data_IF_569067066722
#
_entry.id   IF_569067066722
#
_cell.length_a   1.000
_cell.length_b   1.000
_cell.length_c   1.000
_cell.angle_alpha   90.00
_cell.angle_beta   90.00
_cell.angle_gamma   90.00
#
_symmetry.space_group_name_H-M   'P 1'
#
loop_
_entity.id
_entity.type
_entity.pdbx_description
1 polymer ?
#
# COMPACT_ATOMS: atom_id res chain seq x y z
N UNK A 1 7.06 -30.15 6.37
CA UNK A 1 8.16 -29.24 6.72
C UNK A 1 8.23 -28.15 5.97
N UNK A 2 7.26 -26.89 5.53
CA UNK A 2 6.79 -25.89 4.84
C UNK A 2 8.15 -25.12 4.89
N UNK A 3 8.76 -25.12 3.44
CA UNK A 3 9.51 -24.18 3.11
C UNK A 3 8.76 -22.92 3.25
N UNK A 4 8.84 -21.83 3.82
CA UNK A 4 9.05 -20.71 3.98
C UNK A 4 9.40 -19.83 2.49
N UNK A 5 8.66 -19.79 1.47
CA UNK A 5 8.89 -18.96 0.25
C UNK A 5 9.19 -17.34 1.17
N UNK A 6 10.58 -16.85 0.61
CA UNK A 6 11.53 -15.70 1.49
C UNK A 6 11.14 -14.71 0.59
N UNK A 7 9.44 -14.06 0.44
CA UNK A 7 9.11 -13.51 -0.01
C UNK A 7 10.07 -12.14 0.09
N UNK A 8 10.68 -11.36 -0.17
CA UNK A 8 10.97 -10.13 0.07
C UNK A 8 10.73 -9.00 -1.01
N UNK A 9 9.97 -9.48 -2.47
CA UNK A 9 9.85 -8.38 -3.03
C UNK A 9 8.00 -9.11 -3.66
N UNK A 10 7.12 -8.44 -4.02
CA UNK A 10 5.90 -9.03 -4.61
C UNK A 10 5.38 -7.98 -5.34
N UNK A 11 5.31 -8.63 -6.19
CA UNK A 11 4.84 -7.56 -7.83
C UNK A 11 3.09 -8.35 -8.49
N UNK A 12 2.34 -7.13 -8.15
CA UNK A 12 0.82 -7.51 -8.62
C UNK A 12 0.40 -6.15 -9.52
N UNK A 13 1.65 -5.80 -9.97
CA UNK A 13 0.66 -4.63 -11.00
C UNK A 13 0.02 -5.24 -12.05
N UNK A 14 -0.84 -4.25 -12.26
CA UNK A 14 -2.22 -4.65 -13.46
C UNK A 14 -3.22 -5.62 -12.89
N UNK A 15 -2.79 -6.03 -11.98
CA UNK A 15 -3.70 -6.74 -11.20
C UNK A 15 -5.49 -6.28 -11.37
N UNK A 16 -5.95 -5.67 -12.34
CA UNK A 16 -7.48 -4.99 -12.81
C UNK A 16 -8.91 -5.96 -11.74
N UNK A 17 -8.11 -6.73 -11.80
CA UNK A 17 -9.42 -8.31 -11.16
C UNK A 17 -9.08 -8.10 -9.42
N UNK A 18 -7.93 -7.42 -8.93
CA UNK A 18 -7.41 -7.50 -7.42
C UNK A 18 -8.68 -6.30 -6.51
N UNK A 19 -9.29 -7.05 -6.11
CA UNK A 19 -10.18 -6.43 -5.16
C UNK A 19 -9.70 -5.37 -3.87
N UNK A 20 -8.94 -7.01 -3.26
CA UNK A 20 -8.11 -6.52 -1.79
C UNK A 20 -6.90 -6.99 -1.78
N UNK A 21 -6.04 -6.95 -1.18
CA UNK A 21 -4.66 -7.36 -0.63
C UNK A 21 -4.78 -8.86 -0.03
N UNK A 22 -4.61 -9.82 -0.52
CA UNK A 22 -4.82 -11.16 0.42
C UNK A 22 -4.46 -11.05 1.77
N UNK A 23 -5.21 -12.13 2.31
CA UNK A 23 -4.43 -11.50 4.16
C UNK A 23 -3.57 -12.82 4.21
N UNK A 24 -2.73 -13.35 3.82
CA UNK A 24 -1.58 -14.42 3.12
C UNK A 24 -0.35 -13.50 3.40
N UNK A 25 -0.44 -12.49 2.47
CA UNK A 25 0.36 -11.48 2.37
C UNK A 25 0.69 -10.26 3.03
N UNK A 26 -0.23 -10.32 4.27
CA UNK A 26 0.07 -9.49 5.42
C UNK A 26 0.47 -9.92 6.65
N UNK A 27 0.78 -11.62 6.72
CA UNK A 27 1.71 -12.04 6.98
C UNK A 27 3.21 -12.36 6.38
N UNK A 28 3.75 -11.99 5.80
CA UNK A 28 4.71 -12.21 5.16
C UNK A 28 5.95 -10.58 5.62
N UNK A 29 6.18 -11.35 7.19
CA UNK A 29 7.23 -10.85 7.75
C UNK A 29 8.72 -10.21 7.25
N UNK A 30 9.03 -10.99 5.87
CA UNK A 30 9.79 -10.80 5.60
C UNK A 30 9.84 -9.92 4.10
N UNK A 31 8.64 -8.98 3.92
CA UNK A 31 8.21 -8.74 2.87
C UNK A 31 8.88 -7.13 2.72
N UNK A 32 9.55 -6.46 1.80
CA UNK A 32 10.21 -5.02 2.00
C UNK A 32 9.75 -4.52 0.84
N UNK A 33 9.12 -5.33 0.18
CA UNK A 33 8.67 -4.10 -1.53
C UNK A 33 7.12 -4.81 -1.82
N UNK A 34 6.03 -3.92 -2.28
CA UNK A 34 4.89 -4.40 -2.86
C UNK A 34 4.60 -3.42 -3.95
N UNK A 35 4.47 -3.68 -4.72
CA UNK A 35 3.71 -3.17 -6.41
C UNK A 35 2.65 -3.44 -6.74
N UNK A 36 1.52 -2.71 -6.88
CA UNK A 36 0.04 -2.78 -6.81
C UNK A 36 -0.22 -2.35 -7.75
N UNK A 37 0.82 -1.28 -8.53
CA UNK A 37 0.33 -0.05 -9.66
C UNK A 37 -0.84 -0.67 -10.05
N UNK A 38 -1.63 0.35 -10.60
CA UNK A 38 -2.48 -0.13 -11.80
C UNK A 38 -3.51 -1.36 -11.62
N UNK A 39 -3.74 -1.29 -10.24
CA UNK A 39 -5.07 -2.15 -9.75
C UNK A 39 -6.01 -1.17 -8.96
N UNK A 40 -6.50 -1.28 -10.77
CA UNK A 40 -7.53 -0.16 -10.69
C UNK A 40 -9.70 -0.21 -10.00
N UNK A 41 -9.52 -1.86 -9.62
CA UNK A 41 -10.42 -2.53 -8.83
C UNK A 41 -10.09 -2.51 -7.29
N UNK A 42 -8.50 -2.21 -7.14
CA UNK A 42 -8.58 -2.18 -5.87
C UNK A 42 -8.97 -0.98 -4.73
N UNK A 43 -9.73 -2.11 -3.59
CA UNK A 43 -10.68 -0.74 -2.76
C UNK A 43 -9.93 -1.38 -1.44
N UNK A 44 -9.64 -0.30 -0.57
CA UNK A 44 -9.35 -0.51 0.56
C UNK A 44 -10.68 -1.38 1.62
N UNK A 45 -10.73 -2.22 2.38
CA UNK A 45 -11.18 -2.55 3.46
C UNK A 45 -10.33 -1.98 5.04
N UNK A 46 -11.10 -1.33 5.73
CA UNK A 46 -10.44 -1.43 6.67
C UNK A 46 -10.07 -2.63 7.57
N UNK A 47 -8.49 -3.00 7.03
CA UNK A 47 -7.50 -3.81 7.58
C UNK A 47 -5.95 -3.90 7.66
N UNK A 48 -5.71 -4.18 8.58
CA UNK A 48 -4.08 -3.54 9.11
C UNK A 48 -3.55 -4.50 8.43
N UNK A 49 -2.37 -3.28 7.28
CA UNK A 49 -1.14 -4.33 6.72
C UNK A 49 -0.42 -4.18 7.74
N UNK A 50 -0.05 -5.15 8.80
CA UNK A 50 1.08 -5.09 9.51
C UNK A 50 1.98 -5.87 9.13
N UNK A 51 2.70 -4.81 7.80
CA UNK A 51 4.01 -4.96 7.64
C UNK A 51 5.05 -4.58 7.99
N UNK A 52 5.25 -5.10 8.93
CA UNK A 52 6.82 -4.66 9.96
C UNK A 52 7.84 -4.48 9.42
N UNK A 53 7.91 -5.29 7.88
CA UNK A 53 9.33 -4.94 7.45
C UNK A 53 9.31 -4.24 5.83
N UNK A 54 7.81 -3.84 5.48
CA UNK A 54 7.54 -2.86 4.16
C UNK A 54 8.05 -1.60 4.31
N UNK A 55 8.95 -1.58 3.58
CA UNK A 55 9.81 -0.37 3.14
C UNK A 55 9.20 0.33 1.75
N UNK A 56 8.75 -0.05 0.66
CA UNK A 56 8.50 0.02 -0.12
C UNK A 56 6.88 -0.17 -0.95
N UNK A 57 6.26 0.75 -1.03
CA UNK A 57 4.85 0.44 -1.21
C UNK A 57 4.38 1.19 -2.43
N UNK A 58 3.69 0.47 -3.56
CA UNK A 58 3.45 1.25 -4.76
C UNK A 58 2.06 1.30 -5.02
N UNK A 59 0.90 2.35 -4.96
CA UNK A 59 -0.55 2.01 -5.29
C UNK A 59 -1.01 2.95 -6.56
N UNK A 60 0.32 3.52 -7.42
CA UNK A 60 0.02 4.68 -8.18
C UNK A 60 -1.41 3.47 -9.15
N UNK A 61 -1.90 4.77 -9.48
CA UNK A 61 -3.06 4.02 -10.78
C UNK A 61 -4.29 3.58 -9.97
N UNK A 62 -4.35 2.87 -8.63
CA UNK A 62 -5.38 2.30 -7.92
C UNK A 62 -6.72 3.14 -7.52
N UNK A 63 -7.26 3.54 -9.11
CA UNK A 63 -8.02 4.78 -9.15
C UNK A 63 -9.67 4.65 -8.38
N UNK A 64 -9.65 3.33 -7.62
CA UNK A 64 -10.66 2.65 -7.26
C UNK A 64 -10.33 2.87 -5.82
N UNK A 65 -9.13 3.15 -5.48
CA UNK A 65 -8.82 3.27 -3.61
C UNK A 65 -9.18 4.85 -3.33
N UNK A 66 -9.81 4.55 -2.62
CA UNK A 66 -10.43 5.63 -2.11
C UNK A 66 -10.39 5.83 -0.52
N UNK A 67 -9.95 5.35 0.10
CA UNK A 67 -9.56 4.75 1.83
C UNK A 67 -8.30 5.06 1.61
N UNK A 68 -7.01 5.09 2.40
CA UNK A 68 -6.00 4.83 2.35
C UNK A 68 -6.07 3.62 3.47
N UNK A 69 -5.39 2.44 3.21
CA UNK A 69 -5.52 1.30 4.33
C UNK A 69 -4.51 1.79 5.91
N UNK A 70 -4.76 1.19 6.78
CA UNK A 70 -4.04 1.78 7.94
C UNK A 70 -2.50 0.77 7.70
N UNK A 71 -1.35 1.08 7.75
CA UNK A 71 -0.18 0.49 7.67
C UNK A 71 0.35 0.74 9.20
N UNK A 72 0.85 0.08 9.28
CA UNK A 72 1.97 -0.45 10.58
C UNK A 72 3.65 -1.15 9.96
N UNK A 73 4.82 0.01 9.76
CA UNK A 73 5.42 -0.94 9.58
C UNK A 73 6.57 0.36 9.01
N UNK A 74 7.91 -0.36 8.61
CA UNK A 74 9.30 1.17 8.09
C UNK A 74 8.66 1.69 6.84
N UNK A 75 7.86 1.79 6.58
CA UNK A 75 7.77 2.68 5.35
C UNK A 75 8.52 4.04 4.75
N UNK A 76 9.43 3.65 3.61
CA UNK A 76 10.78 4.57 3.11
C UNK A 76 9.93 5.35 2.66
N UNK A 77 9.06 4.73 1.37
CA UNK A 77 9.01 5.26 0.33
C UNK A 77 7.38 4.39 -0.12
N UNK A 78 6.32 5.57 -0.17
CA UNK A 78 5.42 5.44 -0.48
C UNK A 78 4.53 6.10 -1.66
N UNK A 79 3.98 5.41 -2.67
CA UNK A 79 2.88 5.85 -3.90
C UNK A 79 1.99 5.61 -4.00
N UNK A 80 1.04 7.20 -3.76
CA UNK A 80 -0.11 7.04 -3.70
C UNK A 80 -0.42 8.05 -5.37
N UNK A 81 0.19 8.49 -6.59
CA UNK A 81 -0.19 9.09 -7.70
C UNK A 81 -1.55 8.51 -8.24
N UNK A 82 -2.36 9.52 -8.66
CA UNK A 82 -3.18 9.45 -8.97
C UNK A 82 -4.53 7.83 -8.57
N UNK A 83 -4.14 7.64 -7.25
CA UNK A 83 -5.16 7.37 -6.50
C UNK A 83 -6.67 7.96 -6.23
N UNK A 84 -7.80 7.37 -5.68
CA UNK A 84 -8.73 8.55 -5.59
C UNK A 84 -9.36 8.54 -3.99
N UNK A 85 -7.76 8.47 -3.33
CA UNK A 85 -8.03 8.53 -1.70
C UNK A 85 -8.42 10.32 -1.24
N UNK A 86 -9.28 10.16 -0.50
CA UNK A 86 -9.61 11.19 -0.01
C UNK A 86 -8.97 12.24 1.24
N UNK A 87 -8.48 10.98 1.97
CA UNK A 87 -8.34 11.39 3.30
C UNK A 87 -6.86 10.33 3.70
N UNK A 88 -5.41 11.08 4.05
CA UNK A 88 -4.41 10.17 4.67
C UNK A 88 -4.85 10.43 6.31
N UNK A 89 -4.76 8.89 7.18
CA UNK A 89 -4.55 9.21 8.84
C UNK A 89 -3.76 9.34 9.09
N UNK A 90 -4.24 10.27 10.33
CA UNK A 90 -2.97 10.92 11.35
C UNK A 90 -1.93 9.61 11.36
N UNK A 91 -2.14 8.49 11.06
CA UNK A 91 -0.82 7.71 11.16
C UNK A 91 0.31 7.72 9.96
N UNK A 92 -0.17 8.53 9.28
CA UNK A 92 0.95 8.21 8.22
C UNK A 92 1.91 9.83 9.15
N UNK A 93 1.37 10.89 9.82
CA UNK A 93 2.34 11.13 10.16
C UNK A 93 3.22 10.65 11.38
N UNK A 94 2.92 9.38 11.48
CA UNK A 94 3.74 8.51 12.60
C UNK A 94 4.99 7.29 11.51
N UNK A 95 4.57 7.77 10.63
CA UNK A 95 5.82 7.10 9.67
C UNK A 95 7.16 7.57 9.74
N UNK A 96 7.96 7.68 10.83
CA UNK A 96 8.93 8.31 10.84
C UNK A 96 10.39 8.27 10.19
N UNK A 97 10.19 6.75 9.39
CA UNK A 97 11.30 6.52 8.11
C UNK A 97 11.05 7.20 7.03
N UNK A 98 9.49 7.43 6.83
CA UNK A 98 9.38 7.85 5.29
C UNK A 98 9.96 9.30 4.85
N UNK A 99 10.85 8.71 3.72
CA UNK A 99 11.89 9.41 2.97
C UNK A 99 11.04 10.39 1.86
N UNK A 100 10.01 9.58 1.38
CA UNK A 100 9.07 9.85 0.02
C UNK A 100 7.70 9.33 0.09
N UNK A 101 6.48 10.81 -0.08
CA UNK A 101 5.50 10.50 -0.02
C UNK A 101 5.07 10.76 -1.40
N UNK A 102 4.34 9.99 -2.49
CA UNK A 102 4.03 11.17 -3.94
C UNK A 102 2.61 10.58 -3.92
N UNK A 103 1.65 12.31 -4.18
CA UNK A 103 0.25 11.82 -4.31
C UNK A 103 -0.31 13.00 -5.47
N UNK A 104 1.06 12.87 -6.29
CA UNK A 104 0.57 13.42 -7.60
C UNK A 104 -1.00 13.26 -8.32
N UNK A 105 -1.35 13.98 -8.47
CA UNK A 105 -2.82 13.11 -9.23
C UNK A 105 -4.17 13.11 -8.41
N UNK A 106 -3.69 12.68 -6.99
CA UNK A 106 -4.78 12.58 -6.10
C UNK A 106 -6.20 13.74 -5.75
N UNK A 107 -6.90 14.10 -6.97
CA UNK A 107 -7.41 14.93 -7.15
C UNK A 107 -8.48 14.63 -6.19
N UNK A 108 -9.04 13.82 -5.18
CA UNK A 108 -9.90 13.58 -4.32
C UNK A 108 -9.26 13.91 -2.79
N UNK A 109 -7.85 14.24 -2.63
CA UNK A 109 -7.33 14.18 -1.48
C UNK A 109 -7.39 15.67 -0.83
N UNK A 110 -8.52 15.58 0.08
CA UNK A 110 -7.86 16.98 0.99
C UNK A 110 -7.03 16.88 1.54
N UNK A 111 -6.63 18.75 2.03
CA UNK A 111 -5.53 18.90 2.62
C UNK A 111 -6.32 19.23 3.91
N UNK A 112 -5.73 18.45 5.14
CA UNK A 112 -4.96 18.58 6.75
C UNK A 112 -5.02 19.89 6.76
#
# INVERSE_FOLDING_TARGET
>A
MSQSIKLEIMNCANCTCLLEVPSPVQHLVKLTDLDLRGCSSLMSRPGFLNMQSLKILNLSGCSSLKKFPQIMGCIAYLNLNETAIEELPQSVAYLSRLVALNAKGCKRLQSI
#
